data_IF_888923552129
#
_entry.id   IF_888923552129
#
_cell.length_a   1.000
_cell.length_b   1.000
_cell.length_c   1.000
_cell.angle_alpha   90.00
_cell.angle_beta   90.00
_cell.angle_gamma   90.00
#
_symmetry.space_group_name_H-M   'P 1'
#
loop_
_entity.id
_entity.type
_entity.pdbx_description
1 polymer ?
#
# COMPACT_ATOMS: atom_id res chain seq x y z
N UNK A 1 -2.27 -19.40 8.40
CA UNK A 1 -2.95 -17.77 7.50
C UNK A 1 -3.36 -16.40 8.39
N UNK A 2 -2.08 -15.54 8.77
CA UNK A 2 -2.48 -14.52 9.40
C UNK A 2 -3.07 -13.58 8.75
N UNK A 3 -4.46 -13.12 9.86
CA UNK A 3 -5.11 -11.95 9.58
C UNK A 3 -4.69 -10.84 10.21
N UNK A 4 -4.36 -9.45 9.92
CA UNK A 4 -4.28 -8.24 10.87
C UNK A 4 -4.71 -7.11 10.38
N UNK A 5 -5.43 -6.80 11.49
CA UNK A 5 -6.33 -5.61 11.36
C UNK A 5 -5.79 -4.63 11.97
N UNK A 6 -5.57 -3.44 11.52
CA UNK A 6 -5.08 -1.77 12.16
C UNK A 6 -6.63 -0.78 11.77
N UNK A 7 -7.06 -0.99 13.14
CA UNK A 7 -7.98 0.46 13.00
C UNK A 7 -7.65 1.44 13.65
N UNK A 8 -6.83 2.01 14.27
CA UNK A 8 -6.09 3.11 13.93
C UNK A 8 -4.71 3.19 14.62
N UNK A 9 -3.57 3.56 13.61
CA UNK A 9 -2.10 3.42 14.01
C UNK A 9 -1.83 4.80 13.81
N UNK A 10 -0.72 5.25 14.18
CA UNK A 10 0.41 6.49 14.41
C UNK A 10 1.61 5.78 14.55
N UNK A 11 2.31 6.01 13.30
CA UNK A 11 3.33 4.92 13.50
C UNK A 11 4.69 5.71 12.87
N UNK A 12 5.70 6.45 13.47
CA UNK A 12 6.67 7.25 13.55
C UNK A 12 7.21 6.83 12.40
N UNK A 13 8.01 5.22 12.41
CA UNK A 13 8.56 4.46 11.28
C UNK A 13 7.90 3.21 11.73
N UNK A 14 8.01 2.84 10.39
CA UNK A 14 7.32 0.90 10.03
C UNK A 14 8.81 0.61 8.98
N UNK A 15 8.72 -0.83 9.35
CA UNK A 15 10.08 -1.28 8.71
C UNK A 15 9.36 -2.70 8.19
N UNK A 16 9.11 -3.08 7.46
CA UNK A 16 8.75 -4.65 6.97
C UNK A 16 9.71 -5.12 5.88
N UNK A 17 10.43 -6.13 6.42
CA UNK A 17 11.49 -6.62 5.85
C UNK A 17 10.89 -7.56 4.84
N UNK A 18 10.13 -8.71 5.64
CA UNK A 18 9.38 -10.04 5.34
C UNK A 18 7.91 -10.23 5.68
N UNK A 19 6.89 -9.68 4.71
CA UNK A 19 5.54 -10.41 5.64
C UNK A 19 4.86 -11.14 4.56
N UNK A 20 4.35 -12.10 4.95
CA UNK A 20 3.42 -12.96 4.50
C UNK A 20 2.23 -12.93 5.15
N UNK A 21 0.82 -11.84 4.12
CA UNK A 21 -0.43 -11.30 4.98
C UNK A 21 -1.54 -11.82 4.28
N UNK A 22 -2.14 -12.81 4.46
CA UNK A 22 -3.74 -13.36 3.76
C UNK A 22 -4.54 -12.36 3.49
N UNK A 23 -4.51 -11.16 4.57
CA UNK A 23 -5.51 -10.13 5.14
C UNK A 23 -4.88 -9.35 5.24
N UNK A 24 -4.70 -8.12 5.53
CA UNK A 24 -4.41 -6.83 5.69
C UNK A 24 -5.49 -6.07 5.78
N UNK A 25 -6.12 -5.40 6.79
CA UNK A 25 -7.19 -4.13 6.41
C UNK A 25 -6.70 -3.52 7.21
N UNK A 26 -6.72 -2.26 6.81
CA UNK A 26 -5.76 -0.83 7.65
C UNK A 26 -7.10 0.06 7.40
N UNK A 27 -7.78 0.72 8.59
CA UNK A 27 -9.31 1.81 8.32
C UNK A 27 -8.35 3.06 8.18
N UNK A 28 -7.47 3.73 10.18
CA UNK A 28 -7.01 4.59 9.75
C UNK A 28 -5.66 4.68 10.11
N UNK A 29 -4.22 5.25 8.95
CA UNK A 29 -2.64 5.02 9.58
C UNK A 29 -2.43 6.18 9.05
N UNK A 30 -1.65 7.18 10.39
CA UNK A 30 -1.07 8.36 9.68
C UNK A 30 0.77 7.61 10.29
N UNK A 31 1.43 7.50 8.80
CA UNK A 31 2.68 7.13 9.08
C UNK A 31 3.54 7.52 8.49
N UNK A 32 4.74 8.11 8.97
CA UNK A 32 5.65 9.27 8.90
C UNK A 32 6.66 8.52 7.35
N UNK A 33 7.27 7.08 7.92
CA UNK A 33 7.37 6.42 7.26
C UNK A 33 7.38 5.04 7.19
N UNK A 34 6.96 4.38 6.05
CA UNK A 34 6.69 2.88 5.89
C UNK A 34 7.90 2.08 4.73
N UNK A 35 8.92 1.49 5.04
CA UNK A 35 9.70 0.91 4.48
C UNK A 35 9.13 -0.33 4.15
N UNK A 36 9.17 -0.90 2.63
CA UNK A 36 9.08 -2.44 2.96
C UNK A 36 9.86 -3.00 1.88
N UNK A 37 10.48 -4.24 2.41
CA UNK A 37 11.25 -4.83 1.69
C UNK A 37 10.64 -5.83 -0.04
N UNK A 38 10.06 -6.99 0.88
CA UNK A 38 9.44 -7.75 0.55
C UNK A 38 7.89 -8.70 0.92
N UNK A 39 6.74 -8.07 0.19
CA UNK A 39 5.69 -8.26 0.77
C UNK A 39 4.68 -9.36 -0.12
N UNK A 40 3.98 -10.39 0.61
CA UNK A 40 3.11 -10.73 -0.15
C UNK A 40 1.60 -10.95 0.44
N UNK A 41 0.99 -10.45 -0.57
CA UNK A 41 -0.84 -9.54 0.49
C UNK A 41 -1.55 -10.32 -0.66
N UNK A 42 -2.65 -11.42 -0.34
CA UNK A 42 -3.30 -11.80 -0.85
C UNK A 42 -4.40 -10.64 -1.18
N UNK A 43 -4.55 -10.15 -0.56
CA UNK A 43 -5.92 -8.78 0.09
C UNK A 43 -5.41 -7.71 1.49
N UNK A 44 -4.85 -6.84 0.45
CA UNK A 44 -4.74 -5.27 0.89
C UNK A 44 -5.88 -4.68 1.05
N UNK A 45 -6.62 -3.90 1.94
CA UNK A 45 -7.71 -2.78 2.00
C UNK A 45 -7.49 -1.66 2.78
N UNK A 46 -7.26 -0.45 2.17
CA UNK A 46 -6.65 0.56 3.08
C UNK A 46 -8.16 1.66 2.89
N UNK A 47 -8.44 2.28 3.80
CA UNK A 47 -9.77 2.88 3.98
C UNK A 47 -8.97 4.18 4.06
N UNK A 48 -8.25 5.03 4.84
CA UNK A 48 -7.78 6.44 4.92
C UNK A 48 -6.25 5.71 5.42
N UNK A 49 -5.36 6.77 4.78
CA UNK A 49 -3.98 6.37 5.15
C UNK A 49 -3.54 8.05 4.52
N UNK A 50 -2.56 8.23 5.91
CA UNK A 50 -1.50 9.52 5.30
C UNK A 50 -0.13 8.64 5.19
N UNK A 51 0.33 8.62 4.42
CA UNK A 51 1.73 8.28 4.21
C UNK A 51 2.64 9.54 4.12
N UNK A 52 3.61 10.00 4.50
CA UNK A 52 4.72 11.20 4.40
C UNK A 52 5.57 10.36 3.29
N UNK A 53 5.62 9.21 3.48
CA UNK A 53 7.02 8.34 2.55
C UNK A 53 7.05 7.24 3.00
N UNK A 54 6.56 6.40 1.62
CA UNK A 54 6.19 5.07 1.52
C UNK A 54 8.02 4.52 0.62
N UNK A 55 8.04 3.58 0.61
CA UNK A 55 9.24 2.91 -0.29
C UNK A 55 9.01 1.31 0.23
N UNK A 56 8.94 0.38 -1.54
CA UNK A 56 8.38 -0.54 -1.39
C UNK A 56 9.63 -0.68 -2.73
N UNK A 57 10.17 -2.20 -2.11
CA UNK A 57 11.30 -2.76 -3.03
C UNK A 57 10.36 -4.08 -3.58
N UNK A 58 10.02 -4.90 -3.36
CA UNK A 58 9.28 -5.29 -3.81
C UNK A 58 8.07 -6.55 -3.26
N UNK A 59 7.21 -6.02 -3.86
CA UNK A 59 5.61 -6.38 -3.72
C UNK A 59 4.31 -7.18 -4.37
N UNK A 60 4.24 -8.21 -3.97
CA UNK A 60 3.11 -8.86 -4.88
C UNK A 60 2.00 -9.09 -3.88
N UNK A 61 0.83 -8.25 -4.55
CA UNK A 61 -0.49 -8.21 -4.02
C UNK A 61 -1.48 -8.28 -5.10
N UNK A 62 -2.50 -9.38 -4.91
CA UNK A 62 -3.30 -10.31 -6.05
C UNK A 62 -4.75 -9.23 -5.69
N UNK A 63 -5.02 -8.70 -4.40
CA UNK A 63 -6.33 -7.21 -4.74
C UNK A 63 -5.46 -6.43 -3.51
N UNK A 64 -5.13 -5.18 -4.43
CA UNK A 64 -5.55 -3.92 -3.52
C UNK A 64 -6.56 -3.36 -3.33
N UNK A 65 -7.38 -2.88 -2.57
CA UNK A 65 -8.14 -1.54 -2.77
C UNK A 65 -7.93 -0.80 -1.70
N UNK A 66 -8.10 0.57 -2.44
CA UNK A 66 -7.81 2.25 -1.68
C UNK A 66 -8.79 2.88 -1.48
N UNK A 67 -9.40 3.69 -0.77
CA UNK A 67 -10.59 4.29 -0.68
C UNK A 67 -10.25 5.71 -0.84
N UNK A 68 -9.15 6.37 -0.19
CA UNK A 68 -8.36 7.78 0.28
C UNK A 68 -7.16 7.30 1.17
N UNK A 69 -6.57 7.54 0.45
CA UNK A 69 -4.98 7.98 0.46
C UNK A 69 -4.19 8.97 0.49
N UNK A 70 -3.53 9.86 1.17
CA UNK A 70 -2.49 10.96 0.73
C UNK A 70 -1.02 10.12 0.76
N UNK A 71 0.17 10.26 -0.55
CA UNK A 71 0.98 9.83 -0.32
C UNK A 71 1.38 10.92 -0.65
N UNK A 72 2.83 11.65 0.37
CA UNK A 72 3.57 12.63 0.13
C UNK A 72 5.27 11.84 -1.10
N UNK A 73 5.82 10.77 -0.89
CA UNK A 73 6.44 10.67 -1.41
C UNK A 73 6.51 9.28 -1.51
N UNK A 74 6.23 8.23 -2.81
CA UNK A 74 5.83 7.23 -3.05
C UNK A 74 7.36 6.88 -3.94
N UNK A 75 7.81 5.51 -3.47
CA UNK A 75 9.04 4.77 -4.32
C UNK A 75 9.10 3.49 -4.46
N UNK A 76 8.55 2.70 -5.74
CA UNK A 76 8.16 1.46 -5.77
C UNK A 76 9.52 1.21 -6.74
N UNK A 77 10.65 0.08 -6.46
CA UNK A 77 11.19 -0.05 -7.21
C UNK A 77 11.05 -1.63 -7.99
N UNK A 78 9.86 -2.59 -7.39
CA UNK A 78 8.98 -3.65 -7.83
C UNK A 78 7.17 -3.41 -7.40
N UNK A 79 6.76 -3.90 -8.40
CA UNK A 79 5.42 -4.31 -7.47
C UNK A 79 4.73 -5.05 -8.68
N UNK A 80 4.15 -5.69 -8.41
CA UNK A 80 3.00 -6.97 -9.03
C UNK A 80 1.52 -6.54 -8.52
N UNK A 81 0.70 -6.60 -9.24
CA UNK A 81 -0.44 -6.02 -8.40
C UNK A 81 -0.91 -6.78 -9.64
N UNK A 82 -2.14 -7.84 -9.19
CA UNK A 82 -3.29 -8.19 -10.28
C UNK A 82 -4.29 -7.44 -10.00
N UNK A 83 -5.07 -7.16 -9.19
CA UNK A 83 -6.23 -6.41 -8.86
C UNK A 83 -5.98 -4.52 -8.44
N UNK A 84 -5.99 -3.91 -8.80
CA UNK A 84 -5.76 -2.40 -8.06
C UNK A 84 -7.59 -1.95 -8.42
N UNK A 85 -7.89 -1.41 -7.42
CA UNK A 85 -9.03 -0.26 -7.04
C UNK A 85 -9.02 1.22 -6.28
N UNK A 86 -8.52 2.13 -6.76
CA UNK A 86 -8.88 3.44 -6.10
C UNK A 86 -9.53 4.40 -6.50
N UNK A 87 -10.03 4.66 -5.35
CA UNK A 87 -11.29 5.61 -5.59
C UNK A 87 -11.13 7.08 -5.12
N UNK A 88 -9.78 7.39 -4.27
CA UNK A 88 -8.93 8.69 -3.84
C UNK A 88 -8.12 8.19 -3.98
N UNK A 89 -7.28 9.14 -4.29
CA UNK A 89 -5.46 8.89 -3.87
C UNK A 89 -5.34 9.85 -4.56
N UNK A 90 -4.16 10.76 -3.57
CA UNK A 90 -3.60 11.75 -3.81
C UNK A 90 -2.16 11.75 -3.66
N UNK A 91 -1.32 11.71 -4.80
CA UNK A 91 0.51 11.24 -4.70
C UNK A 91 1.23 12.47 -5.13
N UNK A 92 1.76 13.32 -4.08
CA UNK A 92 2.43 14.28 -4.56
C UNK A 92 3.69 14.07 -5.43
N UNK A 93 4.32 12.85 -5.42
CA UNK A 93 5.52 12.04 -6.12
C UNK A 93 6.03 10.76 -5.96
N UNK A 94 5.84 10.61 -7.24
CA UNK A 94 5.47 9.12 -8.01
C UNK A 94 7.25 8.69 -8.41
N UNK A 95 7.96 7.88 -8.09
CA UNK A 95 8.83 7.21 -8.59
C UNK A 95 8.50 5.75 -8.34
N UNK A 96 8.51 5.09 -9.84
CA UNK A 96 8.37 3.56 -10.27
C UNK A 96 9.39 3.47 -11.04
N UNK A 97 10.13 1.91 -10.87
CA UNK A 97 10.74 1.54 -11.58
C UNK A 97 10.33 0.31 -12.46
N UNK A 98 9.78 -0.34 -12.13
CA UNK A 98 8.94 -1.55 -12.71
C UNK A 98 8.10 -1.90 -11.99
N UNK A 99 7.04 -1.66 -12.55
CA UNK A 99 5.61 -1.87 -12.06
C UNK A 99 4.31 -3.01 -13.07
N UNK A 100 4.20 -3.85 -12.48
CA UNK A 100 3.08 -4.74 -13.05
C UNK A 100 2.29 -4.54 -12.61
N UNK A 101 0.59 -3.92 -13.35
CA UNK A 101 -0.72 -4.19 -13.02
C UNK A 101 -1.58 -4.86 -13.87
N UNK A 102 -2.33 -5.62 -13.23
CA UNK A 102 -2.61 -6.62 -14.58
C UNK A 102 -4.35 -5.63 -14.52
N UNK A 103 -4.69 -5.67 -13.61
CA UNK A 103 -6.06 -4.85 -13.77
C UNK A 103 -5.98 -3.72 -13.12
N UNK A 104 -6.69 -2.48 -13.47
CA UNK A 104 -6.83 -1.47 -12.46
C UNK A 104 -8.07 -0.91 -12.49
N UNK A 105 -8.27 -0.50 -11.77
CA UNK A 105 -9.85 0.18 -12.12
C UNK A 105 -9.52 1.57 -11.31
N UNK A 106 -9.52 2.61 -11.43
CA UNK A 106 -9.77 3.83 -11.26
C UNK A 106 -11.28 4.48 -11.16
N UNK A 107 -11.80 4.52 -9.86
CA UNK A 107 -13.03 5.62 -10.23
C UNK A 107 -12.83 6.99 -9.64
N UNK A 108 -12.22 7.93 -10.37
CA UNK A 108 -12.78 9.51 -9.89
C UNK A 108 -13.63 9.93 -10.18
N UNK A 109 -14.23 10.43 -8.94
CA UNK A 109 -15.30 11.34 -8.75
C UNK A 109 -14.89 12.31 -8.95
#
# INVERSE_FOLDING_TARGET
MCKLTVTTAEIDKLTVTTAEIYKLTVTAAEIDKLTVTVAEIDKLTVTTSEIDKLNVTEAEIDWLSVTAAEIDILTVTTAGIDKLTVTSTEIDKLTVNVAEIDKACCHES
#
